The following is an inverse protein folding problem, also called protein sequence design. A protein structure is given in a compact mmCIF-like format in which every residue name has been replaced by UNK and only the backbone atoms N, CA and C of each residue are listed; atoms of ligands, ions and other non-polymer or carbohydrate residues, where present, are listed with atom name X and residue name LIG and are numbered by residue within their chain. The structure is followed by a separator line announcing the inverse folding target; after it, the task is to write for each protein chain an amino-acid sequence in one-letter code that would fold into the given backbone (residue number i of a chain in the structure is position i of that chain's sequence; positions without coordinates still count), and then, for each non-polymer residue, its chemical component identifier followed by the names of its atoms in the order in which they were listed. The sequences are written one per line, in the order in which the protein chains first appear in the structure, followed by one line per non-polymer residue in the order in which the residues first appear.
data_IF_072117190472
#
_entry.id   IF_072117190472
#
_cell.length_a   1.000
_cell.length_b   1.000
_cell.length_c   1.000
_cell.angle_alpha   90.00
_cell.angle_beta   90.00
_cell.angle_gamma   90.00
#
_symmetry.space_group_name_H-M   'P 1'
#
loop_
_entity.id
_entity.type
_entity.pdbx_description
1 polymer ?
#
# COMPACT_ATOMS: atom_id res chain seq x y z
N UNK A 1 -33.97 -15.42 -16.52
CA UNK A 1 -33.90 -14.12 -16.66
C UNK A 1 -32.69 -13.50 -16.45
N UNK A 2 -32.05 -12.50 -17.09
CA UNK A 2 -30.75 -12.33 -17.11
C UNK A 2 -30.43 -11.67 -15.71
N UNK A 3 -29.47 -12.09 -15.05
CA UNK A 3 -28.56 -11.57 -13.72
C UNK A 3 -27.97 -10.46 -13.91
N UNK A 4 -28.46 -9.80 -13.68
CA UNK A 4 -28.10 -7.92 -13.16
C UNK A 4 -26.74 -7.37 -12.16
N UNK A 5 -25.88 -7.69 -12.89
CA UNK A 5 -24.48 -7.38 -11.67
C UNK A 5 -24.94 -5.93 -10.78
N UNK A 6 -25.21 -6.27 -9.17
CA UNK A 6 -25.21 -4.97 -8.28
C UNK A 6 -24.43 -4.30 -9.09
N UNK A 7 -22.93 -4.04 -9.16
CA UNK A 7 -22.26 -3.91 -9.91
C UNK A 7 -22.63 -2.86 -11.27
N UNK A 8 -23.46 -3.43 -11.82
CA UNK A 8 -23.79 -2.79 -13.25
C UNK A 8 -24.94 -1.55 -13.03
N UNK A 9 -25.29 -2.01 -11.35
CA UNK A 9 -26.38 -0.73 -10.97
C UNK A 9 -25.74 0.67 -10.98
N UNK A 10 -24.52 0.29 -9.36
CA UNK A 10 -23.85 1.02 -9.27
C UNK A 10 -22.78 1.71 -10.14
N UNK A 11 -22.45 1.36 -11.02
CA UNK A 11 -21.52 1.65 -11.95
C UNK A 11 -22.04 2.60 -13.55
N UNK A 12 -24.10 2.73 -12.93
CA UNK A 12 -24.68 3.52 -13.91
C UNK A 12 -24.69 3.30 -15.42
N UNK A 13 -23.89 1.61 -15.40
CA UNK A 13 -23.70 1.22 -17.31
C UNK A 13 -22.13 1.67 -17.84
N UNK A 14 -21.73 2.30 -16.77
CA UNK A 14 -20.17 2.65 -16.88
C UNK A 14 -18.90 1.78 -16.81
N UNK A 15 -18.15 1.87 -17.38
CA UNK A 15 -16.72 0.10 -17.97
C UNK A 15 -15.96 0.95 -16.33
N UNK A 16 -16.04 1.96 -15.37
CA UNK A 16 -15.58 2.67 -14.61
C UNK A 16 -14.81 0.82 -13.65
N UNK A 17 -15.31 0.05 -13.60
CA UNK A 17 -15.18 -0.80 -12.68
C UNK A 17 -13.85 -1.78 -12.91
N UNK A 18 -13.72 -1.58 -14.87
CA UNK A 18 -12.58 -2.08 -15.23
C UNK A 18 -11.16 -1.69 -15.16
N UNK A 19 -11.11 -0.22 -14.60
CA UNK A 19 -9.88 0.43 -13.97
C UNK A 19 -10.15 0.63 -12.64
N UNK A 20 -11.08 -0.08 -11.73
CA UNK A 20 -11.10 0.20 -10.10
C UNK A 20 -10.31 -0.84 -9.51
N UNK A 21 -8.85 -0.67 -9.06
CA UNK A 21 -8.30 -1.54 -8.01
C UNK A 21 -8.76 -1.37 -6.36
N UNK A 22 -8.89 -2.46 -5.99
CA UNK A 22 -9.53 -2.47 -4.51
C UNK A 22 -8.43 -1.24 -3.90
N UNK A 23 -8.41 -0.60 -2.82
CA UNK A 23 -7.12 0.40 -1.76
C UNK A 23 -6.64 -0.47 -1.47
N UNK A 24 -6.54 -1.81 -1.14
CA UNK A 24 -5.80 -2.71 -0.36
C UNK A 24 -4.75 -3.50 -1.45
N UNK A 25 -4.80 -3.58 -2.83
CA UNK A 25 -4.31 -3.90 -3.95
C UNK A 25 -3.15 -2.68 -4.13
N UNK A 26 -3.51 -1.71 -3.73
CA UNK A 26 -2.48 -0.47 -3.90
C UNK A 26 -1.08 -0.60 -3.33
N UNK A 27 0.06 0.06 -4.32
CA UNK A 27 1.61 -0.60 -3.86
C UNK A 27 1.58 0.35 -2.69
N UNK A 28 2.29 -0.03 -1.55
CA UNK A 28 2.53 0.75 -0.75
C UNK A 28 3.07 2.31 -0.61
N UNK A 29 4.04 2.13 -1.72
CA UNK A 29 4.57 3.56 -1.95
C UNK A 29 3.48 4.76 -2.54
N UNK A 30 2.04 4.12 -2.68
CA UNK A 30 1.06 5.40 -2.72
C UNK A 30 0.38 5.81 -1.64
N UNK A 31 0.85 5.17 -0.91
CA UNK A 31 -0.11 6.03 0.81
C UNK A 31 0.77 7.10 0.68
N UNK A 32 -0.29 7.59 0.98
CA UNK A 32 -0.29 9.24 1.54
C UNK A 32 1.33 9.86 2.46
N UNK A 33 2.21 10.60 2.16
CA UNK A 33 3.10 10.70 3.19
C UNK A 33 3.03 11.50 4.40
N UNK A 34 1.74 12.07 4.70
CA UNK A 34 1.89 11.89 5.95
C UNK A 34 1.13 10.66 6.79
N UNK A 35 0.57 9.46 6.04
CA UNK A 35 0.12 8.32 6.91
C UNK A 35 1.38 7.67 6.98
N UNK A 36 2.62 7.45 6.25
CA UNK A 36 3.89 7.07 6.33
C UNK A 36 4.51 7.50 7.38
N UNK A 37 4.58 8.72 7.45
CA UNK A 37 5.28 9.57 8.59
C UNK A 37 4.93 9.34 10.02
N UNK A 38 3.64 9.31 9.87
CA UNK A 38 2.80 8.47 11.11
C UNK A 38 3.02 6.78 11.50
N UNK A 39 2.74 6.04 10.64
CA UNK A 39 3.37 4.88 10.73
C UNK A 39 4.86 4.51 11.53
N UNK A 40 5.53 5.93 10.54
CA UNK A 40 7.27 5.65 11.45
C UNK A 40 6.72 6.21 12.72
N UNK A 41 6.60 7.32 12.79
CA UNK A 41 5.98 7.68 14.50
C UNK A 41 5.59 6.09 15.61
N UNK A 42 4.97 5.83 15.14
CA UNK A 42 4.32 4.40 15.76
C UNK A 42 5.25 3.20 15.66
N UNK A 43 6.32 2.89 14.60
CA UNK A 43 6.84 1.22 14.56
C UNK A 43 8.34 1.62 14.78
N UNK A 44 8.74 2.89 14.02
CA UNK A 44 10.25 3.29 14.89
C UNK A 44 10.54 3.15 15.92
N UNK A 45 10.27 3.64 17.21
CA UNK A 45 10.53 4.01 18.80
C UNK A 45 10.31 2.12 18.99
N UNK A 46 11.49 1.82 19.98
CA UNK A 46 11.53 0.52 20.33
C UNK A 46 10.07 -0.23 21.09
N UNK A 47 9.31 -0.88 20.79
CA UNK A 47 7.96 -1.85 21.39
C UNK A 47 8.55 -2.43 22.57
N UNK A 48 8.17 -2.71 23.73
CA UNK A 48 7.98 -3.50 24.84
C UNK A 48 8.16 -4.82 24.84
N UNK A 49 7.58 -5.28 23.47
CA UNK A 49 7.39 -6.28 22.88
C UNK A 49 8.05 -6.89 21.75
N UNK A 50 8.53 -5.99 21.41
CA UNK A 50 9.64 -6.32 19.76
C UNK A 50 8.76 -5.88 18.61
N UNK A 51 7.22 -5.59 18.76
CA UNK A 51 6.49 -5.45 17.79
C UNK A 51 6.73 -4.06 16.72
N UNK A 52 8.08 -4.04 16.24
CA UNK A 52 8.95 -2.73 15.72
C UNK A 52 8.57 -2.69 14.53
N UNK A 53 9.68 -1.79 13.85
CA UNK A 53 9.95 -2.15 12.45
C UNK A 53 11.51 -2.91 12.06
N UNK A 54 11.48 -3.50 13.30
CA UNK A 54 13.05 -4.64 12.87
C UNK A 54 11.65 -5.80 12.54
N UNK A 55 11.25 -6.03 13.46
CA UNK A 55 10.38 -7.30 13.33
C UNK A 55 9.17 -7.18 12.07
N UNK A 56 9.28 -6.40 11.62
CA UNK A 56 8.03 -5.82 10.65
C UNK A 56 9.04 -6.18 8.93
N UNK A 57 10.23 -5.71 9.03
CA UNK A 57 11.53 -6.17 8.40
C UNK A 57 11.34 -7.57 8.09
N UNK A 58 11.90 -8.06 8.80
CA UNK A 58 11.87 -9.91 8.72
C UNK A 58 10.50 -10.15 8.40
N UNK A 59 9.44 -10.26 8.78
CA UNK A 59 8.17 -10.36 7.91
C UNK A 59 8.04 -10.29 6.54
N UNK A 60 8.37 -9.00 6.02
CA UNK A 60 8.28 -8.35 4.63
C UNK A 60 9.24 -9.41 4.02
N UNK A 61 10.36 -10.39 4.40
CA UNK A 61 11.53 -10.30 3.77
C UNK A 61 12.75 -9.61 3.77
N UNK A 62 12.77 -8.87 4.41
CA UNK A 62 13.56 -7.86 4.18
C UNK A 62 15.09 -7.94 5.59
N UNK A 63 15.14 -8.85 6.14
CA UNK A 63 15.74 -9.82 7.31
C UNK A 63 16.99 -9.17 6.91
N UNK A 64 17.80 -9.17 6.19
CA UNK A 64 18.70 -9.36 5.80
C UNK A 64 19.42 -7.79 4.87
N UNK A 65 17.98 -6.66 5.14
CA UNK A 65 18.42 -5.31 5.08
C UNK A 65 18.45 -4.83 6.15
N UNK A 66 18.30 -5.55 7.30
CA UNK A 66 17.76 -4.39 8.66
C UNK A 66 18.97 -3.47 8.90
N UNK A 67 20.10 -4.07 8.92
CA UNK A 67 21.08 -3.31 8.94
C UNK A 67 21.89 -1.76 7.86
N UNK A 68 21.12 -1.98 6.99
CA UNK A 68 20.97 -0.99 5.61
C UNK A 68 19.60 0.02 6.38
N UNK A 69 18.94 -0.68 6.50
CA UNK A 69 17.59 0.42 7.17
C UNK A 69 17.29 0.97 8.46
N UNK A 70 18.62 0.28 9.43
CA UNK A 70 19.17 0.72 10.79
C UNK A 70 20.30 2.02 10.46
N UNK A 71 19.89 3.65 10.29
CA UNK A 71 20.60 4.58 10.18
C UNK A 71 20.06 5.30 10.50
N UNK A 72 21.13 6.44 11.48
CA UNK A 72 20.89 7.61 12.09
C UNK A 72 20.48 8.96 11.76
N UNK A 73 20.03 8.77 10.23
CA UNK A 73 19.48 10.00 9.34
C UNK A 73 18.06 9.98 9.35
N UNK A 74 17.43 8.81 9.15
CA UNK A 74 15.57 9.02 8.54
C UNK A 74 15.25 7.81 9.25
N UNK A 75 14.11 7.81 9.30
CA UNK A 75 13.05 6.64 9.89
C UNK A 75 13.52 5.54 9.10
N UNK A 76 13.76 4.25 9.97
CA UNK A 76 13.99 2.98 9.45
C UNK A 76 12.15 2.18 9.01
N UNK A 77 11.45 3.11 9.57
CA UNK A 77 9.62 2.59 9.15
C UNK A 77 9.75 3.24 7.27
N UNK A 78 10.04 4.44 6.95
CA UNK A 78 9.91 5.05 6.32
C UNK A 78 10.76 4.54 4.69
N UNK A 79 12.66 4.26 5.09
CA UNK A 79 12.83 3.21 4.67
C UNK A 79 12.93 2.00 4.17
N UNK A 80 11.76 1.17 5.05
CA UNK A 80 11.34 -0.15 4.72
C UNK A 80 9.96 0.17 3.82
N UNK A 81 9.05 1.37 3.77
CA UNK A 81 8.09 1.32 2.83
C UNK A 81 8.83 1.84 1.73
N UNK A 82 9.88 2.66 1.59
CA UNK A 82 10.60 2.61 0.08
C UNK A 82 10.86 1.53 -0.56
N UNK A 83 11.47 0.60 0.43
CA UNK A 83 12.07 -0.27 -0.42
C UNK A 83 10.96 -1.73 -0.79
N UNK A 84 9.71 -1.50 -0.20
CA UNK A 84 9.07 -2.38 -0.20
C UNK A 84 8.69 -2.61 -1.61
N UNK A 85 9.08 -3.66 -2.43
CA UNK A 85 8.71 -3.90 -3.94
C UNK A 85 7.89 -3.66 -4.09
N UNK A 86 7.33 -3.40 -5.98
CA UNK A 86 6.05 -3.61 -6.27
C UNK A 86 4.72 -4.25 -5.65
N UNK A 87 5.42 -5.52 -5.54
CA UNK A 87 4.54 -6.38 -4.85
C UNK A 87 4.00 -6.46 -3.22
N UNK A 88 4.36 -5.15 -2.82
CA UNK A 88 3.99 -4.82 -1.54
C UNK A 88 2.33 -4.08 -1.69
N UNK A 89 1.80 -4.32 -1.32
CA UNK A 89 0.66 -4.36 -1.07
C UNK A 89 -0.40 -3.11 0.28
N UNK A 90 -0.67 -2.18 0.37
CA UNK A 90 -1.47 -1.95 1.44
C UNK A 90 -2.21 -3.04 2.17
N UNK A 91 -2.83 -4.16 1.19
CA UNK A 91 -3.53 -5.52 2.19
C UNK A 91 -2.32 -6.22 2.59
N UNK A 92 -0.84 -6.45 1.80
CA UNK A 92 0.01 -7.39 2.22
C UNK A 92 0.77 -6.70 3.47
N UNK A 93 0.78 -5.11 3.82
CA UNK A 93 0.93 -4.48 5.11
C UNK A 93 -0.46 -4.57 5.87
N UNK A 94 -1.23 -4.45 6.13
CA UNK A 94 -2.03 -4.62 7.25
C UNK A 94 -2.22 -6.50 7.40
N UNK A 95 -1.83 -7.55 6.70
CA UNK A 95 -1.87 -8.63 6.86
C UNK A 95 -0.40 -9.04 8.14
N UNK A 96 0.70 -8.15 7.48
CA UNK A 96 2.24 -7.93 8.63
C UNK A 96 1.52 -7.79 9.97
N UNK A 97 1.09 -6.53 10.00
CA UNK A 97 0.88 -5.03 11.24
C UNK A 97 0.02 -6.39 11.93
N UNK A 98 -1.08 -7.22 11.68
CA UNK A 98 -2.02 -7.97 12.09
C UNK A 98 -1.72 -9.03 13.37
N UNK A 99 -0.41 -9.55 12.35
CA UNK A 99 0.22 -10.64 12.58
C UNK A 99 1.24 -10.07 13.30
N UNK A 100 1.83 -8.86 13.87
CA UNK A 100 2.60 -8.29 14.62
C UNK A 100 1.91 -7.58 16.25
N UNK A 101 0.35 -8.42 15.78
CA UNK A 101 -0.66 -7.40 16.80
C UNK A 101 -0.44 -6.03 17.23
N UNK A 102 -0.23 -5.12 15.64
CA UNK A 102 -0.34 -4.15 15.95
C UNK A 102 -1.35 -3.47 15.35
N UNK A 103 -2.25 -3.42 16.02
CA UNK A 103 -4.13 -3.28 15.27
C UNK A 103 -3.81 -1.65 15.58
N UNK A 104 -3.28 -1.01 16.65
CA UNK A 104 -3.52 0.28 16.00
C UNK A 104 -2.64 0.66 14.85
N UNK A 105 -1.48 0.76 14.08
CA UNK A 105 -1.03 0.50 12.62
C UNK A 105 -1.89 0.48 11.63
N UNK A 106 -2.57 -0.65 11.89
CA UNK A 106 -3.33 -1.62 10.63
C UNK A 106 -5.04 -0.46 10.78
N UNK A 107 -5.39 -0.04 12.00
CA UNK A 107 -6.30 0.97 12.10
C UNK A 107 -6.18 2.22 11.38
N UNK A 108 -4.72 3.06 11.12
CA UNK A 108 -4.42 3.92 11.21
C UNK A 108 -4.26 4.03 9.26
N UNK A 109 -3.80 2.46 8.79
CA UNK A 109 -3.87 2.51 7.50
C UNK A 109 -5.25 2.53 6.93
N UNK A 110 -5.45 1.71 7.46
CA UNK A 110 -7.68 1.46 6.91
C UNK A 110 -8.17 2.93 7.06
N UNK A 111 -7.96 3.74 8.11
CA UNK A 111 -8.90 4.64 7.76
C UNK A 111 -8.51 5.55 6.86
N UNK A 112 -7.10 5.04 5.76
CA UNK A 112 -6.60 6.56 5.12
C UNK A 112 -6.49 6.13 3.92
N UNK A 113 -6.70 4.16 3.69
CA UNK A 113 -6.89 3.45 2.99
C UNK A 113 -8.98 3.72 1.91
N UNK A 114 -8.81 4.29 0.95
CA UNK A 114 -9.65 4.69 -0.06
C UNK A 114 -10.03 3.41 -0.21
N UNK A 115 -11.38 2.52 -0.35
CA UNK A 115 -12.07 1.87 -0.38
C UNK A 115 -11.62 1.44 -2.04
N UNK A 116 -11.60 2.09 -2.66
CA UNK A 116 -11.28 1.47 -4.43
C UNK A 116 -10.44 3.12 -4.93
N UNK A 117 -9.40 2.77 -5.69
CA UNK A 117 -8.65 3.49 -6.70
C UNK A 117 -9.00 3.31 -8.08
N UNK A 118 -9.07 4.49 -8.87
CA UNK A 118 -8.94 4.40 -10.46
C UNK A 118 -7.61 4.09 -11.03
N UNK A 119 -7.33 3.02 -11.29
CA UNK A 119 -5.94 3.05 -12.28
C UNK A 119 -6.33 3.07 -13.69
N UNK A 120 -5.87 4.25 -13.84
CA UNK A 120 -6.08 5.31 -15.09
C UNK A 120 -4.80 4.37 -15.80
N UNK A 121 -5.19 3.66 -16.53
CA UNK A 121 -4.16 2.80 -17.99
C UNK A 121 -4.06 3.94 -18.57
N UNK A 122 -2.83 4.84 -18.81
CA UNK A 122 -2.16 5.74 -19.75
C UNK A 122 -2.59 5.11 -20.91
N UNK A 123 -3.49 4.60 -21.72
CA UNK A 123 -3.35 3.93 -23.13
C UNK A 123 -2.77 5.25 -23.55
N UNK A 124 -1.61 4.92 -23.93
CA UNK A 124 -0.60 6.27 -24.73
C UNK A 124 -0.51 5.63 -25.94
N UNK A 125 -2.40 5.82 -27.13
CA UNK A 125 -2.54 5.94 -28.41
C UNK A 125 -1.81 7.41 -28.46
N UNK A 126 -0.62 7.27 -28.18
CA UNK A 126 0.41 8.66 -29.31
C UNK A 126 0.22 8.20 -30.61
N UNK A 127 -0.48 9.13 -31.27
CA UNK A 127 -0.91 8.68 -33.14
C UNK A 127 0.48 8.57 -33.79
N UNK A 128 0.80 8.02 -34.19
CA UNK A 128 1.62 7.34 -35.72
C UNK A 128 0.92 7.27 -36.74
N UNK A 129 0.29 8.09 -37.10
CA UNK A 129 0.24 8.16 -38.61
C UNK A 129 -0.05 9.82 -39.00
N UNK A 130 1.17 10.52 -39.80
CA UNK A 130 0.96 11.62 -40.21
C UNK A 130 2.82 11.33 -41.24
N UNK A 131 3.64 10.55 -41.64
CA UNK A 131 4.47 11.07 -42.58
C UNK A 131 3.64 11.31 -44.20
N UNK A 132 3.97 12.45 -44.21
CA UNK A 132 3.84 13.11 -45.89
C UNK A 132 5.07 12.25 -46.79
#
# INVERSE_FOLDING_TARGET
GRQESVWEIVGCGTALLDTCIPGTRQPVKFIKPGVQRRLAQMLDPPDPHGKDWCLLAVRLGLGDRVANLDSNVDSPTLRLLGCAGTGCTVGSLVKQLRALGREDAVHLLLSHTPVFVLSMSIDSETGSNLSR
#
